data_IF_892148903308
#
_entry.id   IF_892148903308
#
_cell.length_a   1.000
_cell.length_b   1.000
_cell.length_c   1.000
_cell.angle_alpha   90.00
_cell.angle_beta   90.00
_cell.angle_gamma   90.00
#
_symmetry.space_group_name_H-M   'P 1'
#
loop_
_entity.id
_entity.type
_entity.pdbx_description
1 polymer ?
#
# COMPACT_ATOMS: atom_id res chain seq x y z
N UNK A 1 2.42 10.92 13.30
CA UNK A 1 2.12 9.89 12.35
C UNK A 1 2.61 10.14 10.79
N UNK A 2 2.19 11.05 10.25
CA UNK A 2 2.26 11.65 8.97
C UNK A 2 3.54 11.81 8.68
N UNK A 3 4.26 12.94 9.56
CA UNK A 3 5.85 13.50 9.45
C UNK A 3 6.30 12.14 8.81
N UNK A 4 6.56 11.01 9.78
CA UNK A 4 7.25 10.00 9.60
C UNK A 4 6.80 9.25 8.20
N UNK A 5 5.84 9.20 7.99
CA UNK A 5 5.32 9.07 6.52
C UNK A 5 6.21 9.64 5.40
N UNK A 6 5.71 11.02 5.72
CA UNK A 6 6.21 11.93 4.63
C UNK A 6 7.35 12.28 4.36
N UNK A 7 8.86 11.64 5.68
CA UNK A 7 10.08 11.94 5.55
C UNK A 7 10.28 10.72 5.12
N UNK A 8 9.60 9.51 5.16
CA UNK A 8 10.15 9.14 4.58
C UNK A 8 9.75 8.19 2.92
N UNK A 9 9.05 9.00 1.98
CA UNK A 9 8.71 9.22 0.95
C UNK A 9 10.02 9.39 0.03
N UNK A 10 10.66 10.15 0.67
CA UNK A 10 12.40 10.69 -0.07
C UNK A 10 13.05 10.11 -0.58
N UNK A 11 12.97 8.67 0.36
CA UNK A 11 13.51 7.15 -0.10
C UNK A 11 13.76 6.50 -0.78
N UNK A 12 12.35 6.69 -1.54
CA UNK A 12 11.96 5.72 -2.47
C UNK A 12 13.10 5.13 -3.64
N UNK A 13 12.98 4.67 -3.89
CA UNK A 13 13.94 3.25 -4.54
C UNK A 13 15.36 3.40 -3.90
N UNK A 14 15.47 4.10 -2.82
CA UNK A 14 17.04 3.86 -2.45
C UNK A 14 17.56 2.36 -2.06
N UNK A 15 19.02 2.12 -2.86
CA UNK A 15 19.36 0.74 -2.54
C UNK A 15 19.38 0.60 -0.63
N UNK A 16 18.76 -0.69 -0.58
CA UNK A 16 19.02 -1.08 1.07
C UNK A 16 20.08 -2.40 1.12
N UNK A 17 20.81 -2.50 1.43
CA UNK A 17 21.85 -3.54 1.42
C UNK A 17 21.81 -4.04 3.37
N UNK A 18 22.13 -5.25 4.01
CA UNK A 18 22.14 -6.02 4.86
C UNK A 18 23.33 -5.42 5.63
N UNK A 19 23.39 -4.57 7.04
CA UNK A 19 23.80 -3.39 7.66
C UNK A 19 25.82 -4.46 7.75
N UNK A 20 25.47 -5.55 8.15
CA UNK A 20 26.59 -6.58 8.05
C UNK A 20 27.48 -6.57 6.70
N UNK A 21 27.01 -6.42 5.82
CA UNK A 21 27.57 -6.60 4.62
C UNK A 21 27.69 -5.08 3.97
N UNK A 22 27.46 -3.91 4.79
CA UNK A 22 27.47 -2.66 4.33
C UNK A 22 28.78 -1.89 4.92
N UNK A 23 29.67 -2.63 5.41
CA UNK A 23 30.77 -1.93 5.56
C UNK A 23 30.79 -0.79 5.95
N UNK A 24 31.54 0.29 5.67
CA UNK A 24 31.36 1.69 5.86
C UNK A 24 30.17 2.08 6.02
N UNK A 25 29.29 2.23 5.13
CA UNK A 25 27.60 2.05 4.79
C UNK A 25 26.68 1.47 5.92
N UNK A 26 26.92 0.60 7.01
CA UNK A 26 26.61 0.19 8.10
C UNK A 26 25.93 1.10 8.54
N UNK A 27 26.66 2.28 9.41
CA UNK A 27 25.19 3.35 9.95
C UNK A 27 23.81 3.28 9.46
N UNK A 28 24.24 4.01 8.02
CA UNK A 28 23.45 4.86 7.64
C UNK A 28 21.93 3.19 6.81
N UNK A 29 22.88 2.01 6.77
CA UNK A 29 21.41 0.95 6.22
C UNK A 29 20.97 0.62 7.68
N UNK A 30 21.78 1.13 9.04
CA UNK A 30 20.89 0.74 10.44
C UNK A 30 19.36 1.50 10.48
N UNK A 31 19.66 2.92 10.18
CA UNK A 31 19.04 4.19 10.06
C UNK A 31 17.60 3.99 9.02
N UNK A 32 18.59 4.05 7.59
CA UNK A 32 17.14 3.20 6.62
C UNK A 32 16.29 1.80 7.16
N UNK A 33 16.71 1.25 7.87
CA UNK A 33 16.07 -0.10 8.54
C UNK A 33 15.17 0.31 9.55
N UNK A 34 15.59 1.48 10.72
CA UNK A 34 14.68 1.90 11.75
C UNK A 34 13.53 2.98 11.00
N UNK A 35 13.75 3.95 10.02
CA UNK A 35 13.12 4.83 9.12
C UNK A 35 11.84 3.48 8.81
N UNK A 36 12.31 2.89 7.84
CA UNK A 36 11.28 2.15 6.81
C UNK A 36 10.17 1.15 7.98
N UNK A 37 11.36 0.33 9.33
CA UNK A 37 10.13 -0.22 10.15
C UNK A 37 9.17 0.68 10.94
N UNK A 38 9.59 2.30 11.74
CA UNK A 38 8.82 2.94 12.00
C UNK A 38 7.79 3.51 11.13
N UNK A 39 7.94 3.56 9.97
CA UNK A 39 6.71 4.10 8.91
C UNK A 39 5.91 3.32 9.05
N UNK A 40 6.33 2.02 8.40
CA UNK A 40 5.64 1.09 8.35
C UNK A 40 4.72 0.70 9.49
N UNK A 41 5.14 0.93 10.61
CA UNK A 41 4.21 0.99 11.97
C UNK A 41 3.37 2.20 12.19
N UNK A 42 3.81 3.46 11.68
CA UNK A 42 2.68 4.32 11.63
C UNK A 42 1.58 4.32 10.81
N UNK A 43 1.66 4.00 9.58
CA UNK A 43 1.09 3.33 7.88
C UNK A 43 0.08 2.43 8.84
N UNK A 44 0.84 1.50 9.29
CA UNK A 44 0.05 0.27 10.01
C UNK A 44 -1.34 0.42 11.13
N UNK A 45 -0.86 1.39 11.89
CA UNK A 45 -1.97 2.25 12.92
C UNK A 45 -2.35 2.66 12.14
N UNK A 46 -2.25 4.03 10.88
CA UNK A 46 -3.36 4.20 10.18
C UNK A 46 -4.55 3.49 10.20
N UNK A 47 -3.94 2.42 9.30
CA UNK A 47 -4.98 1.05 8.48
C UNK A 47 -5.82 0.93 9.90
N UNK A 48 -5.39 0.68 10.59
CA UNK A 48 -6.22 -0.01 11.83
C UNK A 48 -7.23 0.89 12.37
N UNK A 49 -6.88 2.20 12.90
CA UNK A 49 -8.10 3.08 12.34
C UNK A 49 -9.02 3.30 11.54
N UNK A 50 -8.34 3.40 10.55
CA UNK A 50 -9.45 3.16 9.51
C UNK A 50 -10.35 1.73 9.64
N UNK A 51 -9.90 0.78 10.11
CA UNK A 51 -10.60 -1.05 10.07
C UNK A 51 -11.70 -0.57 11.28
N UNK A 52 -11.02 0.10 12.22
CA UNK A 52 -11.94 -0.20 13.55
C UNK A 52 -13.31 0.84 12.83
N UNK A 53 -13.34 2.09 12.42
CA UNK A 53 -14.67 2.56 11.56
C UNK A 53 -15.44 1.31 10.77
N UNK A 54 -14.95 0.65 10.53
CA UNK A 54 -15.52 -0.34 9.43
C UNK A 54 -15.00 -1.63 9.79
N UNK A 55 -15.58 -2.51 10.56
CA UNK A 55 -15.55 -4.06 11.56
C UNK A 55 -15.81 -4.90 10.65
N UNK A 56 -16.45 -4.84 9.18
CA UNK A 56 -17.13 -5.79 8.51
C UNK A 56 -15.65 -6.36 7.47
N UNK A 57 -14.36 -5.13 7.32
CA UNK A 57 -13.57 -5.47 6.88
C UNK A 57 -12.20 -6.25 7.54
N UNK A 58 -11.95 -7.23 7.17
CA UNK A 58 -10.27 -8.02 7.66
C UNK A 58 -9.61 -7.14 7.27
N UNK A 59 -8.44 -6.46 7.70
CA UNK A 59 -7.05 -5.69 7.96
C UNK A 59 -6.34 -7.05 7.12
N UNK A 60 -5.85 -7.21 6.33
CA UNK A 60 -4.57 -7.80 5.82
C UNK A 60 -3.27 -7.06 6.43
N UNK A 61 -1.82 -8.07 6.22
CA UNK A 61 -0.76 -7.48 6.48
C UNK A 61 -0.23 -6.59 5.86
N UNK A 62 0.13 -5.18 5.93
CA UNK A 62 0.80 -4.23 5.44
C UNK A 62 1.77 -4.38 4.76
N UNK A 63 2.17 -3.69 3.39
CA UNK A 63 3.22 -4.03 2.52
C UNK A 63 4.56 -3.62 3.45
N UNK A 64 5.82 -4.60 2.39
CA UNK A 64 7.12 -4.33 3.23
C UNK A 64 7.72 -3.08 2.72
N UNK A 65 8.43 -2.59 3.81
CA UNK A 65 9.24 -1.19 3.58
C UNK A 65 10.05 -1.21 2.60
N UNK A 66 10.61 -2.70 2.29
CA UNK A 66 11.36 -2.78 0.90
C UNK A 66 11.02 -3.82 0.11
N UNK A 67 11.40 -3.98 -1.13
CA UNK A 67 10.37 -4.82 -2.15
C UNK A 67 11.86 -6.41 -2.28
N UNK A 68 12.07 -7.04 -2.81
CA UNK A 68 12.88 -8.18 -2.91
C UNK A 68 14.34 -7.48 -3.52
N UNK A 69 14.08 -6.79 -4.27
CA UNK A 69 15.52 -6.37 -5.02
C UNK A 69 16.55 -5.72 -3.59
N UNK A 70 15.84 -5.64 -2.77
CA UNK A 70 16.38 -4.92 -1.70
C UNK A 70 16.30 -2.87 -1.77
N UNK A 71 15.39 -2.62 -2.75
CA UNK A 71 14.82 -1.34 -2.86
C UNK A 71 13.58 -0.82 -1.55
N UNK A 72 14.10 0.16 -1.31
CA UNK A 72 12.96 0.92 -0.19
C UNK A 72 11.82 1.03 -1.08
N UNK A 73 10.62 1.08 -0.08
CA UNK A 73 9.59 1.56 -0.69
C UNK A 73 8.25 1.98 0.24
N UNK A 74 8.66 3.26 0.01
CA UNK A 74 7.62 4.12 1.19
C UNK A 74 6.48 4.14 0.65
N UNK A 75 5.91 4.00 -0.43
CA UNK A 75 4.54 4.14 -0.80
C UNK A 75 3.86 2.33 -0.37
N UNK A 76 3.48 2.41 0.89
CA UNK A 76 2.48 1.52 1.76
C UNK A 76 1.18 1.29 1.33
N UNK A 77 1.10 -0.08 1.10
CA UNK A 77 -1.00 -0.67 0.84
C UNK A 77 -0.74 -1.69 1.71
N UNK A 78 -1.75 -1.85 2.20
CA UNK A 78 -2.89 -2.62 3.08
C UNK A 78 -3.98 -2.86 2.11
N UNK A 79 -4.82 -4.71 2.10
CA UNK A 79 -6.11 -4.81 1.95
C UNK A 79 -7.03 -4.91 2.78
N UNK A 80 -8.03 -4.56 2.26
CA UNK A 80 -9.16 -4.75 3.57
C UNK A 80 -9.91 -5.68 2.67
N UNK A 81 -9.96 -6.98 3.48
CA UNK A 81 -11.16 -7.69 2.28
C UNK A 81 -12.85 -8.38 3.32
N UNK A 82 -13.55 -8.02 2.74
CA UNK A 82 -14.44 -8.43 3.16
C UNK A 82 -15.06 -9.82 3.59
N UNK A 83 -15.90 -9.72 2.40
CA UNK A 83 -16.63 -11.47 2.52
C UNK A 83 -15.66 -12.34 0.81
N UNK A 84 -15.41 -13.59 1.34
CA UNK A 84 -15.37 -14.74 -0.35
C UNK A 84 -14.22 -14.78 -0.04
N UNK A 85 -13.63 -15.31 -1.56
CA UNK A 85 -12.47 -16.01 -1.34
C UNK A 85 -10.91 -14.82 -1.76
N UNK A 86 -9.91 -14.93 -1.78
CA UNK A 86 -8.58 -14.35 -1.72
C UNK A 86 -8.41 -13.73 -3.56
N UNK A 87 -9.29 -14.34 -4.04
CA UNK A 87 -8.90 -14.03 -5.84
C UNK A 87 -10.87 -13.05 -6.23
N UNK A 88 -11.28 -12.44 -5.29
CA UNK A 88 -12.62 -11.85 -5.76
C UNK A 88 -11.73 -10.31 -5.18
N UNK A 89 -11.75 -9.21 -5.29
CA UNK A 89 -12.05 -8.36 -5.52
C UNK A 89 -12.03 -7.42 -3.89
N UNK A 90 -11.51 -6.69 -3.49
CA UNK A 90 -11.60 -5.91 -2.45
C UNK A 90 -11.06 -4.48 -1.98
N UNK A 91 -10.96 -4.01 -1.14
CA UNK A 91 -10.24 -2.68 -1.03
C UNK A 91 -8.47 -2.61 -0.95
N UNK A 92 -7.52 -1.39 -1.38
CA UNK A 92 -6.63 -1.31 -0.97
C UNK A 92 -6.67 -0.04 -0.37
N UNK A 93 -5.98 0.10 0.74
CA UNK A 93 -6.15 1.09 1.00
C UNK A 93 -4.14 1.57 0.95
N UNK A 94 -3.94 2.86 0.13
CA UNK A 94 -2.73 2.48 -0.64
C UNK A 94 -2.16 4.52 0.37
N UNK A 95 -0.88 4.91 0.26
CA UNK A 95 0.24 5.59 -0.05
C UNK A 95 0.09 6.15 -1.17
N UNK A 96 0.04 7.22 -1.37
CA UNK A 96 0.53 8.14 -3.67
C UNK A 96 1.19 9.10 -2.96
N UNK A 97 1.67 10.26 -3.88
CA UNK A 97 2.59 10.75 -3.88
C UNK A 97 3.96 10.75 -3.61
N UNK A 98 4.06 11.82 -3.29
CA UNK A 98 6.19 12.57 -2.87
C UNK A 98 5.96 13.11 -1.60
N UNK A 99 7.15 13.37 -0.85
CA UNK A 99 6.74 14.24 0.31
C UNK A 99 6.05 15.53 0.48
N UNK A 100 6.23 16.39 -0.96
CA UNK A 100 5.65 17.62 -0.98
C UNK A 100 4.51 17.68 -0.74
N UNK A 101 3.25 16.37 -1.87
CA UNK A 101 2.04 16.57 -1.60
C UNK A 101 2.00 14.77 -1.92
N UNK A 102 1.28 14.35 -0.75
CA UNK A 102 1.07 12.85 -0.63
C UNK A 102 -0.26 12.55 0.15
N UNK A 103 -0.89 11.20 -0.04
CA UNK A 103 -1.97 11.30 0.09
C UNK A 103 -2.57 9.60 0.79
N UNK A 104 -3.78 9.21 0.68
CA UNK A 104 -4.23 7.94 0.95
C UNK A 104 -5.70 7.83 0.14
N UNK A 105 -5.38 6.87 -0.91
CA UNK A 105 -6.65 6.34 -1.66
C UNK A 105 -6.59 5.30 -1.20
N UNK A 106 -8.38 5.18 -1.18
CA UNK A 106 -9.21 3.77 -1.14
C UNK A 106 -9.60 3.51 -2.24
N UNK A 107 -9.10 2.03 -3.15
CA UNK A 107 -9.43 1.89 -4.35
C UNK A 107 -9.95 0.30 -4.26
N UNK A 108 -10.81 0.07 -5.07
CA UNK A 108 -11.23 -1.80 -5.56
C UNK A 108 -10.32 -2.15 -6.10
N UNK A 109 -9.18 -3.48 -5.29
CA UNK A 109 -8.15 -3.87 -5.97
C UNK A 109 -8.42 -5.43 -5.98
N UNK A 110 -7.30 -6.11 -6.11
CA UNK A 110 -7.06 -7.61 -5.85
C UNK A 110 -5.74 -7.45 -5.84
N UNK A 111 -5.26 -8.85 -5.04
CA UNK A 111 -4.04 -9.13 -4.71
C UNK A 111 -3.51 -10.05 -5.83
N UNK A 112 -2.58 -9.35 -7.04
CA UNK A 112 -1.92 -9.69 -8.17
C UNK A 112 -1.91 -11.21 -8.26
N UNK A 113 -0.62 -11.46 -7.44
CA UNK A 113 -0.48 -13.01 -7.42
C UNK A 113 -1.38 -14.29 -6.78
N UNK A 114 -2.51 -13.63 -6.93
CA UNK A 114 -4.28 -14.57 -6.42
C UNK A 114 -5.25 -14.58 -7.80
N UNK A 115 -4.67 -13.61 -8.35
CA UNK A 115 -5.41 -13.13 -9.84
C UNK A 115 -6.27 -14.48 -10.51
N UNK A 116 -7.30 -14.80 -10.51
CA UNK A 116 -7.45 -15.82 -11.27
C UNK A 116 -8.17 -15.27 -13.13
N UNK A 117 -8.98 -16.11 -13.89
CA UNK A 117 -9.68 -15.61 -15.17
C UNK A 117 -11.22 -14.62 -14.90
N UNK A 118 -11.46 -14.89 -13.47
CA UNK A 118 -12.53 -14.26 -13.12
C UNK A 118 -12.30 -12.67 -12.46
N UNK A 119 -11.20 -12.45 -11.97
CA UNK A 119 -10.69 -11.69 -11.22
C UNK A 119 -11.45 -10.12 -11.16
N UNK A 120 -10.55 -10.19 -12.91
CA UNK A 120 -10.59 -8.91 -13.34
C UNK A 120 -12.50 -8.10 -13.99
N UNK A 121 -13.26 -9.57 -14.47
CA UNK A 121 -14.59 -9.37 -14.60
C UNK A 121 -15.25 -8.85 -13.44
N UNK A 122 -14.51 -9.53 -12.47
CA UNK A 122 -15.31 -9.27 -10.92
C UNK A 122 -15.45 -7.93 -10.42
N UNK A 123 -14.20 -6.81 -10.86
CA UNK A 123 -13.51 -5.67 -10.70
C UNK A 123 -14.41 -4.68 -11.36
N UNK A 124 -14.34 -4.96 -12.79
CA UNK A 124 -14.92 -4.44 -13.59
C UNK A 124 -16.50 -4.36 -13.29
N UNK A 125 -17.45 -5.09 -12.22
CA UNK A 125 -18.71 -4.74 -11.63
C UNK A 125 -19.16 -3.47 -11.25
N UNK A 126 -18.04 -2.97 -10.55
CA UNK A 126 -18.23 -1.71 -9.95
C UNK A 126 -18.48 -0.50 -11.09
N UNK A 127 -18.29 -0.57 -12.37
CA UNK A 127 -18.53 0.12 -13.32
C UNK A 127 -20.28 0.48 -13.66
N UNK A 128 -20.93 -0.73 -13.36
CA UNK A 128 -21.93 -1.23 -13.21
C UNK A 128 -22.91 -0.02 -12.60
N UNK A 129 -22.57 0.08 -11.03
CA UNK A 129 -23.03 1.04 -10.32
C UNK A 129 -23.29 2.76 -10.96
N UNK A 130 -24.36 2.90 -10.47
CA UNK A 130 -24.70 4.33 -10.81
C UNK A 130 -23.48 5.45 -10.33
N UNK A 131 -23.05 6.25 -11.46
CA UNK A 131 -22.04 7.17 -10.55
C UNK A 131 -23.19 8.11 -9.87
N UNK A 132 -23.38 8.88 -8.77
CA UNK A 132 -23.69 10.06 -8.28
C UNK A 132 -22.61 11.72 -8.74
N UNK A 133 -23.81 12.05 -8.28
CA UNK A 133 -22.81 13.97 -8.18
C UNK A 133 -21.79 14.12 -7.63
N UNK A 134 -20.81 14.43 -7.89
CA UNK A 134 -19.34 14.69 -6.96
C UNK A 134 -18.57 12.99 -7.63
N UNK A 135 -19.10 12.33 -7.81
CA UNK A 135 -18.28 10.49 -8.27
C UNK A 135 -17.90 10.29 -9.92
N UNK A 136 -16.79 10.12 -10.39
CA UNK A 136 -16.55 9.71 -11.80
C UNK A 136 -15.87 8.28 -11.93
N UNK A 137 -16.19 7.25 -12.85
CA UNK A 137 -15.38 6.02 -12.80
C UNK A 137 -14.07 6.94 -14.25
N UNK A 138 -13.01 6.31 -13.64
CA UNK A 138 -12.28 6.62 -14.82
C UNK A 138 -11.71 5.35 -14.58
N UNK A 139 -11.41 4.02 -16.03
CA UNK A 139 -11.35 3.33 -16.38
C UNK A 139 -9.96 3.29 -17.49
N UNK A 140 -8.70 2.74 -16.82
CA UNK A 140 -8.28 2.33 -18.65
C UNK A 140 -8.06 1.15 -19.06
N UNK A 141 -8.02 1.15 -19.87
CA UNK A 141 -8.03 -0.38 -20.65
C UNK A 141 -6.78 -0.15 -21.50
N UNK A 142 -5.96 -1.22 -21.44
CA UNK A 142 -4.67 -1.39 -21.99
C UNK A 142 -3.59 -1.11 -22.12
N UNK A 143 -3.51 -0.59 -20.39
CA UNK A 143 -2.31 0.28 -20.11
C UNK A 143 -1.51 0.92 -20.69
#
# INVERSE_FOLDING_TARGET
MLNKIRDYLDFAGFQYRNPDKAGEEREKMLELRHKGQETRKAFTELAKTFQASHPEWQLQQTSQWMNQAQRLRPHFWVYLQRDGQVTEPMMALRLYGESSDFGISLEVSFIERKKDVQTLGKQAKVLEVPVVEGIYYLSYCDG
#
